data_IF_872155484990
#
_entry.id   IF_872155484990
#
_cell.length_a   1.000
_cell.length_b   1.000
_cell.length_c   1.000
_cell.angle_alpha   90.00
_cell.angle_beta   90.00
_cell.angle_gamma   90.00
#
_symmetry.space_group_name_H-M   'P 1'
#
loop_
_entity.id
_entity.type
_entity.pdbx_description
1 polymer ?
#
# COMPACT_ATOMS: atom_id res chain seq x y z
N UNK A 1 7.27 -11.19 -12.07
CA UNK A 1 7.36 -9.65 -11.55
C UNK A 1 8.16 -9.86 -10.37
N UNK A 2 8.38 -9.01 -10.00
CA UNK A 2 8.57 -8.59 -7.95
C UNK A 2 7.39 -8.37 -7.46
N UNK A 3 7.85 -8.20 -6.21
CA UNK A 3 6.56 -7.90 -5.49
C UNK A 3 6.47 -6.22 -5.63
N UNK A 4 7.85 -5.68 -6.01
CA UNK A 4 7.68 -4.07 -6.33
C UNK A 4 7.02 -4.32 -7.92
N UNK A 5 7.27 -4.78 -8.66
CA UNK A 5 6.74 -4.56 -9.67
C UNK A 5 4.97 -4.75 -9.60
N UNK A 6 4.56 -5.81 -9.05
CA UNK A 6 3.10 -5.81 -8.48
C UNK A 6 2.60 -4.49 -7.89
N UNK A 7 3.16 -3.96 -6.94
CA UNK A 7 2.61 -3.21 -6.47
C UNK A 7 2.82 -2.06 -7.13
N UNK A 8 3.51 -1.44 -7.99
CA UNK A 8 3.70 -0.37 -8.72
C UNK A 8 2.46 -0.35 -9.90
N UNK A 9 2.55 -1.58 -9.89
CA UNK A 9 1.27 -1.90 -10.91
C UNK A 9 0.08 -1.24 -10.84
N UNK A 10 -0.49 -2.13 -9.78
CA UNK A 10 -1.75 -1.89 -8.99
C UNK A 10 -1.61 -0.37 -8.54
N UNK A 11 -1.06 0.30 -8.12
CA UNK A 11 -0.68 1.71 -8.24
C UNK A 11 -1.47 2.17 -9.57
N UNK A 12 -1.13 2.14 -10.58
CA UNK A 12 -0.98 2.74 -11.75
C UNK A 12 -2.49 2.36 -12.25
N UNK A 13 -2.87 0.81 -12.14
CA UNK A 13 -4.23 0.31 -12.52
C UNK A 13 -5.66 1.14 -11.55
N UNK A 14 -5.19 1.46 -10.60
CA UNK A 14 -6.09 1.21 -9.34
C UNK A 14 -6.06 2.85 -8.82
N UNK A 15 -4.68 3.99 -8.92
CA UNK A 15 -4.63 4.79 -8.17
C UNK A 15 -3.79 5.34 -7.35
N UNK A 16 -3.93 3.78 -5.95
CA UNK A 16 -3.02 3.96 -4.95
C UNK A 16 -3.21 2.58 -4.18
N UNK A 17 -2.82 1.80 -3.01
CA UNK A 17 -2.51 0.74 -2.60
C UNK A 17 -2.65 0.51 -0.70
N UNK A 18 -3.82 -0.29 -0.52
CA UNK A 18 -3.13 -0.44 1.01
C UNK A 18 -2.90 -1.62 1.48
N UNK A 19 -1.89 -1.74 2.39
CA UNK A 19 -1.35 -2.85 3.04
C UNK A 19 -2.31 -4.40 2.92
N UNK A 20 -3.34 -3.84 3.35
CA UNK A 20 -4.18 -5.30 3.11
C UNK A 20 -4.46 -5.38 1.73
N UNK A 21 -4.47 -4.49 0.30
CA UNK A 21 -4.39 -5.06 -0.71
C UNK A 21 -3.12 -5.84 -1.37
N UNK A 22 -2.06 -5.30 -1.29
CA UNK A 22 -0.70 -5.87 -0.96
C UNK A 22 -0.54 -6.97 -0.77
N UNK A 23 -0.97 -7.48 0.49
CA UNK A 23 -1.04 -9.02 1.19
C UNK A 23 -2.46 -9.98 0.45
N UNK A 24 -3.06 -9.25 0.24
CA UNK A 24 -4.39 -10.02 -0.29
C UNK A 24 -4.18 -10.58 -1.46
N UNK A 25 -4.19 -9.46 -2.44
CA UNK A 25 -4.26 -8.99 -3.99
C UNK A 25 -3.51 -9.76 -4.42
N UNK A 26 -1.97 -8.84 -3.90
CA UNK A 26 -0.52 -9.51 -4.34
C UNK A 26 0.23 -10.19 -3.74
N UNK A 27 -0.59 -11.04 -2.65
CA UNK A 27 0.13 -12.46 -1.71
C UNK A 27 1.62 -11.33 -1.20
N UNK A 28 1.86 -9.93 -1.25
CA UNK A 28 3.20 -9.34 -0.41
C UNK A 28 2.91 -9.68 1.19
N UNK A 29 4.34 -10.50 1.49
CA UNK A 29 3.83 -10.66 3.01
C UNK A 29 4.55 -9.43 3.95
N UNK A 30 5.20 -8.59 3.22
CA UNK A 30 5.77 -7.59 4.43
C UNK A 30 5.42 -6.12 3.44
N UNK A 31 4.32 -5.69 3.86
CA UNK A 31 4.25 -4.53 2.70
C UNK A 31 4.67 -3.42 3.21
N UNK A 32 5.07 -3.04 4.70
CA UNK A 32 6.18 -2.07 4.75
C UNK A 32 7.53 -2.08 4.42
N UNK A 33 7.81 -3.34 4.16
CA UNK A 33 9.18 -3.43 3.37
C UNK A 33 9.54 -3.76 1.64
N UNK A 34 8.14 -3.56 1.59
CA UNK A 34 8.08 -3.66 0.00
C UNK A 34 8.14 -1.88 0.12
N UNK A 35 7.35 -1.01 0.50
CA UNK A 35 6.86 0.31 0.25
C UNK A 35 8.28 0.42 0.35
N UNK A 36 9.22 0.91 1.50
CA UNK A 36 10.36 1.15 1.64
C UNK A 36 11.72 0.45 0.65
N UNK A 37 11.60 -0.51 0.17
CA UNK A 37 12.25 -1.10 -1.39
C UNK A 37 11.91 0.14 -2.45
N UNK A 38 10.52 0.41 -2.27
CA UNK A 38 10.26 1.25 -3.91
C UNK A 38 10.89 2.27 -3.46
N UNK A 39 10.70 3.13 -2.51
CA UNK A 39 11.27 4.03 -1.94
C UNK A 39 12.94 4.35 -2.05
N UNK A 40 13.75 3.23 -1.86
CA UNK A 40 15.49 3.13 -2.11
C UNK A 40 15.35 3.49 -3.35
N UNK A 41 14.98 2.57 -4.36
CA UNK A 41 14.94 2.76 -6.04
C UNK A 41 14.64 3.94 -6.43
N UNK A 42 14.25 4.98 -5.56
CA UNK A 42 13.66 6.72 -5.98
C UNK A 42 12.90 6.81 -6.67
N UNK A 43 11.82 6.01 -6.54
CA UNK A 43 10.11 6.29 -6.57
C UNK A 43 9.90 6.87 -5.23
N UNK A 44 8.91 8.54 -5.92
CA UNK A 44 8.18 8.97 -4.88
C UNK A 44 6.81 8.35 -4.44
N UNK A 45 6.90 7.71 -2.79
CA UNK A 45 5.20 7.24 -2.71
C UNK A 45 5.07 8.16 -1.52
N UNK A 46 3.47 8.10 -1.77
CA UNK A 46 2.91 9.05 -0.82
C UNK A 46 2.42 8.22 -0.12
N UNK A 47 2.33 8.33 1.32
CA UNK A 47 1.67 7.83 2.55
C UNK A 47 0.29 8.74 2.98
N UNK A 48 -1.15 8.14 2.63
CA UNK A 48 -1.94 9.13 3.18
C UNK A 48 -3.03 7.41 3.93
N UNK A 49 -3.17 8.52 5.12
CA UNK A 49 -3.64 7.72 6.50
C UNK A 49 -5.47 7.90 6.12
N UNK A 50 -6.14 6.57 5.95
CA UNK A 50 -7.52 6.78 6.39
C UNK A 50 -7.80 6.67 7.93
N UNK A 51 -8.64 7.06 8.14
CA UNK A 51 -9.54 7.04 9.07
C UNK A 51 -10.80 6.73 9.31
N UNK A 52 -11.37 5.64 9.55
CA UNK A 52 -12.66 5.35 9.93
C UNK A 52 -13.04 4.25 11.26
N UNK A 53 -14.14 3.74 11.26
CA UNK A 53 -14.63 3.13 12.39
C UNK A 53 -14.85 1.72 12.18
N UNK A 54 -14.47 0.71 13.33
CA UNK A 54 -14.74 -0.71 12.98
C UNK A 54 -15.67 -1.31 13.18
N UNK A 55 -16.33 -2.59 13.11
CA UNK A 55 -17.54 -3.12 12.90
C UNK A 55 -18.20 -2.84 14.85
N UNK A 56 -17.19 -2.12 15.80
CA UNK A 56 -17.82 -2.39 17.13
C UNK A 56 -17.66 -0.35 17.42
N UNK A 57 -17.57 0.09 16.31
CA UNK A 57 -17.42 1.63 16.09
C UNK A 57 -16.23 2.06 16.56
N UNK A 58 -15.29 1.18 17.28
CA UNK A 58 -14.11 1.77 17.39
C UNK A 58 -13.32 2.67 16.48
N UNK A 59 -12.62 3.63 16.49
CA UNK A 59 -11.35 4.63 15.49
C UNK A 59 -10.56 3.53 15.28
N UNK A 60 -10.20 3.42 14.11
CA UNK A 60 -9.22 3.00 13.30
C UNK A 60 -8.47 3.75 12.27
N UNK A 61 -7.41 3.30 11.45
CA UNK A 61 -6.76 3.73 10.29
C UNK A 61 -5.85 2.54 9.49
N UNK A 62 -5.52 2.91 8.46
CA UNK A 62 -5.25 2.38 7.32
C UNK A 62 -4.19 3.33 6.50
N UNK A 63 -3.35 2.86 6.22
CA UNK A 63 -2.53 3.70 5.11
C UNK A 63 -2.81 3.36 4.20
N UNK A 64 -2.81 4.45 3.11
CA UNK A 64 -2.50 4.51 1.93
C UNK A 64 -1.65 4.70 0.89
N UNK A 65 -1.32 4.12 0.15
CA UNK A 65 0.39 4.45 -0.82
C UNK A 65 -0.66 4.69 -2.21
N UNK A 66 0.39 5.91 -2.43
CA UNK A 66 0.22 6.61 -4.09
C UNK A 66 1.45 6.49 -4.59
N UNK A 67 1.55 6.59 -5.89
CA UNK A 67 2.88 7.04 -6.44
C UNK A 67 2.73 8.79 -6.90
N UNK A 68 3.65 9.62 -6.43
CA UNK A 68 3.43 10.75 -6.50
C UNK A 68 3.61 11.13 -8.08
#
# INVERSE_FOLDING_TARGET
MTQMDRALKYMDDFGSITNWQMMFDLGIGSPTKCISNIRKSGILIETKMVYHKNRYGQPTHHAEYRKV
#
